data_IF_618323076957
#
_entry.id   IF_618323076957
#
_cell.length_a   1.000
_cell.length_b   1.000
_cell.length_c   1.000
_cell.angle_alpha   90.00
_cell.angle_beta   90.00
_cell.angle_gamma   90.00
#
_symmetry.space_group_name_H-M   'P 1'
#
loop_
_entity.id
_entity.type
_entity.pdbx_description
1 polymer ?
#
# COMPACT_ATOMS: atom_id res chain seq x y z
N UNK A 1 52.08 -16.55 -22.44
CA UNK A 1 51.45 -16.60 -23.76
C UNK A 1 50.16 -16.53 -22.95
N UNK A 2 48.79 -15.47 -23.35
CA UNK A 2 47.82 -15.37 -22.86
C UNK A 2 46.76 -16.16 -23.68
N UNK A 3 46.48 -17.76 -23.73
CA UNK A 3 45.66 -18.09 -24.72
C UNK A 3 43.93 -17.51 -24.71
N UNK A 4 44.05 -16.50 -25.29
CA UNK A 4 42.48 -16.25 -25.23
C UNK A 4 41.49 -16.75 -25.98
N UNK A 5 42.05 -17.96 -26.79
CA UNK A 5 40.89 -19.21 -27.22
C UNK A 5 40.67 -20.48 -25.80
N UNK A 6 41.18 -20.35 -24.52
CA UNK A 6 41.12 -21.06 -23.60
C UNK A 6 39.49 -20.63 -23.07
N UNK A 7 39.56 -18.72 -22.77
CA UNK A 7 38.97 -18.28 -22.58
C UNK A 7 37.60 -18.69 -23.09
N UNK A 8 37.20 -18.34 -24.31
CA UNK A 8 36.59 -18.04 -25.32
C UNK A 8 35.96 -19.34 -25.27
N UNK A 9 36.39 -20.86 -25.41
CA UNK A 9 36.26 -21.99 -25.50
C UNK A 9 35.29 -21.97 -24.50
N UNK A 10 35.97 -21.69 -23.06
CA UNK A 10 34.95 -21.64 -21.40
C UNK A 10 34.11 -21.27 -21.34
N UNK A 11 34.07 -20.07 -21.95
CA UNK A 11 32.50 -18.81 -21.92
C UNK A 11 31.23 -19.48 -23.16
N UNK A 12 32.16 -20.41 -24.28
CA UNK A 12 31.34 -20.68 -25.06
C UNK A 12 30.78 -22.21 -24.91
N UNK A 13 31.05 -22.87 -23.95
CA UNK A 13 31.14 -23.83 -23.09
C UNK A 13 29.67 -23.65 -22.32
N UNK A 14 30.06 -22.87 -21.66
CA UNK A 14 29.47 -22.55 -20.21
C UNK A 14 28.07 -21.77 -20.95
N UNK A 15 28.54 -20.96 -22.19
CA UNK A 15 26.79 -20.38 -22.59
C UNK A 15 26.10 -21.67 -23.25
N UNK A 16 26.73 -22.55 -23.74
CA UNK A 16 25.90 -23.40 -24.45
C UNK A 16 25.42 -25.02 -23.37
N UNK A 17 25.59 -24.75 -22.21
CA UNK A 17 25.25 -25.84 -21.11
C UNK A 17 25.55 -24.92 -19.91
N UNK A 18 25.02 -24.38 -19.26
CA UNK A 18 25.19 -23.47 -17.96
C UNK A 18 24.75 -24.57 -16.58
N UNK A 19 26.34 -24.83 -16.25
CA UNK A 19 26.55 -25.96 -15.30
C UNK A 19 26.17 -25.26 -13.33
N UNK A 20 26.49 -24.14 -13.70
CA UNK A 20 26.32 -22.59 -12.29
C UNK A 20 25.22 -22.22 -12.47
N UNK A 21 24.03 -21.71 -13.23
CA UNK A 21 23.35 -20.73 -13.64
C UNK A 21 22.05 -20.77 -12.52
N UNK A 22 21.84 -22.14 -12.00
CA UNK A 22 21.17 -22.87 -10.99
C UNK A 22 21.40 -21.19 -9.39
N UNK A 23 22.68 -21.14 -8.99
CA UNK A 23 23.10 -20.63 -8.28
C UNK A 23 23.37 -18.78 -8.44
N UNK A 24 23.25 -18.46 -9.75
CA UNK A 24 22.77 -17.26 -10.23
C UNK A 24 21.17 -16.61 -9.91
N UNK A 25 20.59 -17.39 -10.49
CA UNK A 25 19.28 -17.59 -9.91
C UNK A 25 18.51 -18.12 -8.84
N UNK A 26 19.39 -18.31 -8.05
CA UNK A 26 19.12 -18.63 -6.11
C UNK A 26 19.40 -16.79 -5.77
N UNK A 27 20.55 -16.60 -6.21
CA UNK A 27 21.20 -15.53 -5.45
C UNK A 27 20.12 -14.49 -6.29
N UNK A 28 19.34 -14.37 -6.77
CA UNK A 28 18.44 -12.99 -7.66
C UNK A 28 17.50 -13.35 -7.54
N UNK A 29 16.81 -14.65 -7.22
CA UNK A 29 15.65 -14.91 -6.82
C UNK A 29 15.10 -14.56 -5.17
N UNK A 30 16.39 -14.72 -4.14
CA UNK A 30 15.92 -14.41 -2.64
C UNK A 30 15.06 -13.29 -2.26
N UNK A 31 15.50 -12.27 -2.73
CA UNK A 31 14.54 -10.94 -2.37
C UNK A 31 13.27 -11.10 -3.21
N UNK A 32 12.96 -11.64 -4.17
CA UNK A 32 12.02 -11.48 -5.68
C UNK A 32 10.66 -12.20 -5.15
N UNK A 33 10.81 -12.63 -3.91
CA UNK A 33 9.70 -13.62 -3.45
C UNK A 33 9.11 -13.08 -2.53
N UNK A 34 9.27 -11.84 -1.36
CA UNK A 34 9.22 -10.65 -0.70
C UNK A 34 7.54 -9.95 -1.43
N UNK A 35 7.58 -10.46 -2.85
CA UNK A 35 6.80 -9.48 -3.87
C UNK A 35 5.88 -10.25 -4.23
N UNK A 36 6.19 -11.23 -4.32
CA UNK A 36 4.91 -12.26 -5.29
C UNK A 36 3.80 -12.56 -3.90
N UNK A 37 4.29 -13.18 -2.87
CA UNK A 37 3.09 -13.57 -2.53
C UNK A 37 1.92 -12.58 -1.67
N UNK A 38 2.64 -10.59 -1.78
CA UNK A 38 1.91 -9.80 -2.23
C UNK A 38 0.36 -9.91 -2.77
N UNK A 39 -0.08 -11.21 -3.49
CA UNK A 39 -0.77 -11.68 -4.24
C UNK A 39 -2.06 -12.51 -3.41
N UNK A 40 -1.52 -13.24 -2.36
CA UNK A 40 -2.66 -14.01 -1.43
C UNK A 40 -4.39 -13.11 -1.38
N UNK A 41 -5.09 -13.58 -2.26
CA UNK A 41 -6.32 -12.82 -2.52
C UNK A 41 -6.94 -12.90 -1.51
N UNK A 42 -7.64 -11.77 -0.62
CA UNK A 42 -8.12 -12.07 0.72
C UNK A 42 -9.57 -13.15 0.16
N UNK A 43 -9.79 -14.29 0.80
CA UNK A 43 -10.51 -15.14 1.11
C UNK A 43 -9.72 -16.31 0.55
N UNK A 44 -11.19 -17.13 0.03
CA UNK A 44 -10.93 -18.73 -0.17
C UNK A 44 -10.65 -18.95 -1.40
N UNK A 45 -9.72 -17.83 -2.12
CA UNK A 45 -9.59 -17.63 -3.69
C UNK A 45 -8.26 -18.54 -4.69
N UNK A 46 -8.57 -19.23 -5.40
CA UNK A 46 -7.30 -19.18 -5.97
C UNK A 46 -6.58 -18.53 -6.63
N UNK A 47 -5.07 -18.31 -5.89
CA UNK A 47 -4.35 -17.36 -6.89
C UNK A 47 -3.23 -17.62 -7.94
N UNK A 48 -3.01 -17.82 -9.01
CA UNK A 48 -1.97 -17.66 -9.83
C UNK A 48 -0.73 -17.44 -9.94
N UNK A 49 -0.55 -17.84 -9.13
CA UNK A 49 1.08 -17.02 -8.91
C UNK A 49 2.35 -17.81 -9.56
N UNK A 50 2.58 -17.03 -10.76
CA UNK A 50 3.87 -17.79 -11.23
C UNK A 50 4.90 -18.23 -10.72
N UNK A 51 5.73 -19.73 -11.31
CA UNK A 51 6.62 -20.29 -10.73
C UNK A 51 7.61 -19.52 -11.21
N UNK A 52 8.69 -19.29 -10.12
CA UNK A 52 9.95 -18.76 -10.35
C UNK A 52 10.87 -19.44 -8.80
N UNK A 53 12.02 -19.57 -9.32
CA UNK A 53 13.11 -20.11 -8.67
C UNK A 53 13.65 -19.31 -7.28
N UNK A 54 12.83 -18.34 -7.09
CA UNK A 54 12.63 -17.83 -6.02
C UNK A 54 11.70 -18.11 -4.83
N UNK A 55 10.81 -18.75 -5.24
CA UNK A 55 9.84 -19.39 -4.01
C UNK A 55 11.20 -20.40 -3.26
N UNK A 56 12.29 -20.96 -3.82
CA UNK A 56 12.82 -21.97 -3.13
C UNK A 56 13.69 -21.28 -1.71
N UNK A 57 14.16 -19.68 -2.01
CA UNK A 57 14.82 -19.00 -1.03
C UNK A 57 13.93 -18.38 0.30
N UNK A 58 12.48 -18.37 -0.42
CA UNK A 58 11.20 -17.72 0.52
C UNK A 58 11.37 -19.03 1.09
N UNK A 59 10.80 -20.35 1.16
CA UNK A 59 10.58 -21.67 1.75
C UNK A 59 11.95 -21.79 2.53
N UNK A 60 13.70 -21.10 2.62
CA UNK A 60 14.14 -21.20 3.50
C UNK A 60 13.90 -20.82 4.53
N UNK A 61 13.31 -19.54 3.92
CA UNK A 61 13.42 -18.17 4.98
C UNK A 61 11.93 -18.41 6.19
N UNK A 62 11.33 -19.15 5.56
CA UNK A 62 9.80 -19.62 6.29
C UNK A 62 10.16 -20.79 7.08
N UNK A 63 11.30 -21.36 7.18
CA UNK A 63 11.54 -22.02 8.26
C UNK A 63 12.12 -21.71 9.49
N UNK A 64 12.09 -20.07 9.32
CA UNK A 64 12.24 -19.67 10.86
C UNK A 64 10.94 -19.36 11.21
N UNK A 65 9.72 -19.19 10.26
CA UNK A 65 8.24 -18.89 10.98
C UNK A 65 8.29 -20.23 11.78
N UNK A 66 8.88 -21.40 11.18
CA UNK A 66 8.30 -22.70 11.27
C UNK A 66 9.36 -22.68 12.95
N UNK A 67 10.15 -22.52 13.05
CA UNK A 67 10.79 -22.49 13.94
C UNK A 67 11.21 -21.91 15.42
N UNK A 68 10.59 -20.28 14.92
CA UNK A 68 10.80 -19.52 15.84
C UNK A 68 9.82 -18.59 16.01
N UNK A 69 8.91 -18.73 15.10
CA UNK A 69 7.36 -17.72 15.56
C UNK A 69 7.54 -16.57 14.54
N UNK A 70 8.48 -16.28 13.83
CA UNK A 70 8.13 -15.04 12.95
C UNK A 70 7.05 -15.15 12.47
N UNK A 71 6.52 -14.41 11.45
CA UNK A 71 5.17 -13.76 10.69
C UNK A 71 5.77 -14.83 8.75
N UNK A 72 4.80 -15.23 8.31
CA UNK A 72 5.41 -15.48 6.92
C UNK A 72 5.34 -13.94 6.50
N UNK A 73 4.14 -13.03 6.62
CA UNK A 73 4.21 -11.37 6.12
C UNK A 73 5.31 -10.96 6.42
N UNK A 74 5.85 -10.26 5.34
CA UNK A 74 7.21 -9.00 5.48
C UNK A 74 6.65 -7.97 5.93
N UNK A 75 7.60 -7.36 6.95
CA UNK A 75 7.15 -5.94 7.67
C UNK A 75 6.89 -4.93 6.44
N UNK A 76 5.57 -4.27 7.15
CA UNK A 76 5.04 -3.64 6.58
C UNK A 76 6.34 -2.76 5.96
N UNK A 77 6.12 -1.67 4.67
CA UNK A 77 7.10 -1.16 3.31
C UNK A 77 7.04 0.29 4.05
N UNK A 78 5.55 0.50 4.26
CA UNK A 78 5.26 2.20 5.37
C UNK A 78 4.53 2.03 6.19
N UNK A 79 5.98 2.02 7.21
CA UNK A 79 6.13 2.01 8.21
C UNK A 79 5.92 3.71 9.11
N UNK A 80 5.85 4.88 7.98
CA UNK A 80 5.77 5.93 8.60
C UNK A 80 4.29 6.51 8.57
N UNK A 81 3.23 5.46 8.13
CA UNK A 81 1.72 5.64 7.92
C UNK A 81 1.02 6.07 9.73
N UNK A 82 0.99 6.80 10.40
CA UNK A 82 0.47 6.71 11.54
C UNK A 82 -1.39 6.30 11.31
N UNK A 83 -2.07 5.49 12.26
CA UNK A 83 -3.50 5.29 12.22
C UNK A 83 -3.79 5.69 13.32
N UNK A 84 -4.99 6.54 13.42
CA UNK A 84 -5.35 7.32 14.24
C UNK A 84 -6.77 7.19 14.66
N UNK A 85 -7.45 7.01 15.82
CA UNK A 85 -9.25 7.01 15.76
C UNK A 85 -9.88 8.64 15.54
N UNK A 86 -10.87 8.43 15.17
CA UNK A 86 -11.14 9.83 14.40
C UNK A 86 -12.19 10.32 15.85
N UNK A 87 -12.53 9.85 17.04
CA UNK A 87 -12.81 10.44 18.01
C UNK A 87 -11.60 10.77 19.54
N UNK A 88 -11.39 9.81 19.50
CA UNK A 88 -10.42 9.74 20.32
C UNK A 88 -9.12 10.08 20.55
N UNK A 89 -8.17 10.14 19.03
CA UNK A 89 -7.77 11.03 18.97
C UNK A 89 -6.11 9.83 19.23
N UNK A 90 -6.52 8.64 19.78
CA UNK A 90 -5.71 7.69 19.85
C UNK A 90 -4.93 6.92 18.51
N UNK A 91 -3.36 7.34 18.99
CA UNK A 91 -2.62 7.05 17.53
C UNK A 91 -1.98 5.61 17.88
N UNK A 92 -1.84 4.78 16.38
CA UNK A 92 -1.33 3.71 16.64
C UNK A 92 -0.34 3.81 15.57
N UNK A 93 1.21 3.26 15.50
CA UNK A 93 2.11 3.29 14.42
C UNK A 93 1.67 2.24 13.25
N UNK A 94 1.36 2.03 12.60
CA UNK A 94 0.99 1.17 11.43
C UNK A 94 2.35 -0.45 11.13
N UNK A 95 1.95 -0.92 11.77
CA UNK A 95 2.80 -2.47 11.07
C UNK A 95 2.70 -3.68 10.40
N UNK A 96 1.01 -2.97 9.66
CA UNK A 96 0.06 -3.73 9.16
C UNK A 96 0.73 -3.44 7.50
N UNK A 97 0.88 -4.43 6.95
CA UNK A 97 1.07 -4.60 5.45
C UNK A 97 -0.21 -4.16 4.31
N UNK A 98 -1.23 -4.42 5.10
CA UNK A 98 -2.19 -4.10 3.99
C UNK A 98 -2.84 -2.24 3.73
N UNK A 99 -2.51 -1.20 5.52
CA UNK A 99 -2.71 -0.01 5.45
C UNK A 99 -1.73 0.67 4.88
N UNK A 100 -0.21 0.05 4.92
CA UNK A 100 1.06 0.54 3.87
C UNK A 100 0.30 0.75 2.34
N UNK A 101 -0.07 -0.87 2.09
CA UNK A 101 -0.56 -0.53 0.50
C UNK A 101 -1.10 0.18 0.15
N UNK A 102 -2.13 0.16 1.20
CA UNK A 102 -3.78 1.20 0.77
C UNK A 102 -2.79 2.82 0.88
N UNK A 103 -1.80 3.17 1.70
CA UNK A 103 -0.92 4.13 1.73
C UNK A 103 -0.27 4.76 0.48
N UNK A 104 0.50 3.80 0.19
CA UNK A 104 1.51 3.89 -0.61
C UNK A 104 0.68 3.92 -2.46
N UNK A 105 -0.05 3.60 -2.42
CA UNK A 105 -1.02 3.12 -3.62
C UNK A 105 -1.80 4.32 -3.66
N UNK A 106 -1.98 5.09 -3.01
CA UNK A 106 -2.89 6.46 -2.63
C UNK A 106 -3.04 7.20 -3.84
N UNK A 107 -2.15 7.75 -4.51
CA UNK A 107 -1.56 8.89 -5.59
C UNK A 107 -2.65 7.80 -7.15
N UNK A 108 -2.51 6.18 -7.18
CA UNK A 108 -3.03 5.85 -8.09
C UNK A 108 -4.54 5.61 -8.01
N UNK A 109 -5.30 5.40 -6.73
CA UNK A 109 -6.53 4.67 -6.59
C UNK A 109 -7.61 6.36 -5.62
N UNK A 110 -6.76 7.51 -5.68
CA UNK A 110 -7.08 8.28 -5.00
C UNK A 110 -8.78 9.16 -5.93
N UNK A 111 -9.54 9.26 -5.31
CA UNK A 111 -10.72 9.66 -6.50
C UNK A 111 -9.88 11.00 -7.48
N UNK A 112 -10.67 11.54 -8.67
CA UNK A 112 -10.50 12.71 -9.44
C UNK A 112 -10.75 14.01 -8.58
N UNK A 113 -11.50 14.12 -8.14
CA UNK A 113 -12.03 15.46 -7.05
C UNK A 113 -10.94 15.82 -6.11
N UNK A 114 -9.93 14.45 -5.46
CA UNK A 114 -8.49 14.51 -4.78
C UNK A 114 -7.55 15.50 -5.82
N UNK A 115 -8.02 15.04 -7.08
CA UNK A 115 -6.70 15.23 -8.14
C UNK A 115 -6.66 16.36 -8.51
N UNK A 116 -8.02 16.96 -8.78
CA UNK A 116 -9.00 18.43 -9.14
C UNK A 116 -8.75 19.41 -7.85
N UNK A 117 -9.18 19.08 -6.92
CA UNK A 117 -8.78 20.32 -5.42
C UNK A 117 -7.05 20.72 -5.16
N UNK A 118 -6.23 19.28 -5.79
CA UNK A 118 -5.10 19.48 -5.81
C UNK A 118 -4.39 20.49 -6.73
N UNK A 119 -5.09 20.40 -7.76
CA UNK A 119 -4.79 21.46 -9.02
C UNK A 119 -5.43 22.40 -9.04
N UNK A 120 -6.22 22.54 -8.47
CA UNK A 120 -6.65 24.04 -8.23
C UNK A 120 -6.07 24.60 -6.57
N UNK A 121 -5.71 24.02 -5.91
CA UNK A 121 -4.46 24.71 -4.51
C UNK A 121 -3.41 24.69 -4.85
N UNK A 122 -2.73 23.98 -6.15
CA UNK A 122 -1.50 24.30 -6.96
C UNK A 122 -1.19 25.88 -7.72
N UNK A 123 -2.44 25.75 -8.35
CA UNK A 123 -2.55 27.02 -8.74
C UNK A 123 -2.75 27.88 -8.49
N UNK A 124 -3.52 28.17 -7.22
CA UNK A 124 -3.99 29.52 -6.40
C UNK A 124 -2.36 29.62 -5.76
N UNK A 125 -1.65 28.44 -5.50
CA UNK A 125 -0.29 28.68 -5.06
C UNK A 125 0.68 29.41 -5.95
N UNK A 126 0.33 29.63 -7.42
CA UNK A 126 1.27 30.29 -8.44
C UNK A 126 1.56 31.77 -7.88
N UNK A 127 0.85 32.09 -6.91
CA UNK A 127 1.14 32.93 -6.09
C UNK A 127 2.41 33.25 -4.94
N UNK A 128 2.12 31.97 -4.31
CA UNK A 128 2.95 31.83 -3.04
C UNK A 128 4.28 30.88 -3.01
N UNK A 129 5.36 31.12 -2.22
CA UNK A 129 6.66 30.45 -2.47
C UNK A 129 6.98 29.19 -2.38
N UNK A 130 5.95 28.28 -1.83
CA UNK A 130 5.84 27.03 -1.46
C UNK A 130 5.47 25.86 -2.03
N UNK A 131 6.17 25.17 -2.37
CA UNK A 131 6.02 23.83 -2.79
C UNK A 131 4.61 22.57 -2.14
N UNK A 132 5.01 22.55 -0.98
CA UNK A 132 4.07 21.97 -0.48
C UNK A 132 3.17 22.11 0.70
N UNK A 133 2.63 23.90 0.99
CA UNK A 133 2.04 24.33 2.00
C UNK A 133 0.41 24.06 2.03
N UNK A 134 -0.36 22.57 2.07
CA UNK A 134 -1.46 22.61 2.37
C UNK A 134 -2.11 21.10 2.24
N UNK A 135 -3.16 20.98 3.06
CA UNK A 135 -3.44 19.66 3.64
C UNK A 135 -4.69 19.27 2.93
N UNK A 136 -4.83 17.92 2.38
CA UNK A 136 -6.13 17.29 1.41
C UNK A 136 -6.87 15.95 1.91
N UNK A 137 -7.99 16.45 2.66
CA UNK A 137 -8.41 14.97 3.50
C UNK A 137 -9.94 14.41 2.69
N UNK A 138 -8.89 12.89 2.38
CA UNK A 138 -10.20 12.57 1.19
C UNK A 138 -10.94 11.64 2.08
N UNK A 139 -11.55 11.62 2.30
CA UNK A 139 -13.10 11.15 3.20
C UNK A 139 -13.76 9.87 2.12
N UNK A 140 -13.32 8.39 3.01
CA UNK A 140 -14.14 7.29 2.52
C UNK A 140 -14.56 7.06 3.58
N UNK A 141 -15.83 5.89 2.85
CA UNK A 141 -16.35 4.98 3.53
C UNK A 141 -15.94 3.57 2.89
N UNK A 142 -15.61 2.68 4.03
CA UNK A 142 -15.31 1.15 4.38
C UNK A 142 -16.67 0.07 4.31
N UNK A 143 -16.72 0.05 3.29
CA UNK A 143 -17.93 -1.72 2.50
C UNK A 143 -17.91 -2.15 4.18
N UNK A 144 -19.28 -2.99 4.02
CA UNK A 144 -19.71 -4.17 4.93
C UNK A 144 -19.15 -4.66 4.15
N UNK A 145 -17.88 -6.10 4.94
CA UNK A 145 -17.90 -7.02 4.07
C UNK A 145 -19.17 -8.21 4.11
N UNK A 146 -18.93 -8.66 2.39
CA UNK A 146 -20.16 -9.56 1.97
C UNK A 146 -20.22 -10.64 2.79
N UNK A 147 -19.05 -11.33 3.11
CA UNK A 147 -18.46 -12.53 3.78
C UNK A 147 -17.92 -12.26 4.96
N UNK A 148 -18.17 -13.51 5.53
CA UNK A 148 -17.27 -13.17 6.88
C UNK A 148 -15.82 -12.67 6.54
N UNK A 149 -15.06 -12.91 5.94
CA UNK A 149 -13.73 -12.45 5.18
C UNK A 149 -13.98 -11.35 4.57
N UNK A 150 -12.48 -10.74 4.20
CA UNK A 150 -12.67 -9.61 3.35
C UNK A 150 -12.47 -10.29 2.02
N UNK A 151 -12.78 -9.81 0.61
CA UNK A 151 -12.66 -10.26 -0.20
C UNK A 151 -11.80 -9.71 -1.98
N UNK A 152 -10.52 -10.12 -2.16
CA UNK A 152 -10.16 -9.40 -2.94
C UNK A 152 -10.65 -9.63 -4.02
N UNK A 153 -10.81 -8.76 -4.86
CA UNK A 153 -11.53 -8.49 -6.59
C UNK A 153 -10.04 -9.00 -7.13
N UNK A 154 -10.51 -10.01 -8.15
CA UNK A 154 -9.63 -9.96 -9.40
C UNK A 154 -8.90 -9.01 -10.04
N UNK A 155 -7.93 -8.75 -9.67
CA UNK A 155 -7.19 -7.78 -10.82
C UNK A 155 -6.22 -7.91 -11.64
N UNK A 156 -5.70 -6.91 -12.55
CA UNK A 156 -5.06 -6.99 -13.15
C UNK A 156 -3.84 -8.32 -13.47
N UNK A 157 -3.50 -7.81 -11.85
CA UNK A 157 -2.46 -8.98 -12.03
C UNK A 157 -2.47 -10.39 -11.54
N UNK A 158 -3.89 -10.71 -11.49
CA UNK A 158 -4.65 -11.88 -11.56
C UNK A 158 -4.44 -12.78 -12.84
N UNK A 159 -5.04 -11.51 -13.51
CA UNK A 159 -5.43 -12.15 -15.02
C UNK A 159 -3.69 -12.75 -15.97
N UNK A 160 -2.94 -11.30 -15.05
CA UNK A 160 -1.94 -11.65 -15.90
C UNK A 160 -0.74 -13.01 -15.49
N UNK A 161 -1.02 -13.38 -13.83
CA UNK A 161 -0.72 -14.26 -13.63
C UNK A 161 -0.97 -16.03 -14.31
N UNK A 162 -2.64 -16.03 -14.90
CA UNK A 162 -3.14 -16.83 -16.02
C UNK A 162 -1.62 -16.68 -17.04
N UNK A 163 -1.97 -15.87 -17.49
CA UNK A 163 -1.40 -15.81 -18.74
C UNK A 163 0.07 -16.29 -18.69
N UNK A 164 0.82 -15.69 -18.11
CA UNK A 164 2.25 -16.13 -17.68
C UNK A 164 2.40 -17.68 -17.65
N UNK A 165 1.76 -18.34 -16.41
CA UNK A 165 1.77 -19.43 -16.56
C UNK A 165 1.37 -20.82 -17.15
N UNK A 166 0.39 -19.91 -18.51
CA UNK A 166 0.08 -20.85 -20.17
C UNK A 166 1.28 -20.22 -20.10
N UNK A 167 2.06 -19.64 -20.42
CA UNK A 167 3.39 -19.15 -21.40
C UNK A 167 4.06 -20.18 -21.09
N UNK A 168 4.65 -20.17 -19.74
CA UNK A 168 5.43 -21.04 -18.92
C UNK A 168 5.41 -22.51 -19.01
N UNK A 169 3.97 -22.80 -19.45
CA UNK A 169 3.45 -24.54 -19.67
C UNK A 169 3.86 -24.48 -21.57
N UNK A 170 3.39 -23.38 -22.17
CA UNK A 170 4.13 -24.03 -23.65
C UNK A 170 5.51 -23.74 -23.99
N UNK A 171 6.20 -22.73 -22.91
CA UNK A 171 7.51 -22.91 -23.36
C UNK A 171 7.86 -24.17 -22.66
N UNK A 172 7.66 -24.76 -21.81
CA UNK A 172 7.71 -26.39 -21.34
C UNK A 172 7.50 -27.16 -22.13
N UNK A 173 6.86 -27.21 -22.81
CA UNK A 173 6.82 -28.31 -23.70
C UNK A 173 7.57 -28.61 -25.25
N UNK A 174 8.26 -27.43 -25.53
CA UNK A 174 8.98 -27.31 -26.24
C UNK A 174 9.96 -28.40 -26.60
N UNK A 175 10.80 -28.60 -25.23
CA UNK A 175 11.71 -29.60 -25.21
C UNK A 175 11.01 -30.67 -25.60
N UNK A 176 9.41 -31.13 -24.71
CA UNK A 176 9.96 -32.19 -24.71
C UNK A 176 9.09 -32.89 -26.67
N UNK A 177 8.72 -31.89 -27.34
CA UNK A 177 8.66 -31.85 -28.76
C UNK A 177 10.00 -32.06 -29.21
N UNK A 178 10.92 -31.61 -29.58
CA UNK A 178 11.72 -31.46 -29.94
C UNK A 178 12.92 -32.22 -30.09
N UNK A 179 13.25 -32.53 -28.57
CA UNK A 179 14.42 -33.10 -27.79
C UNK A 179 14.31 -34.25 -27.44
N UNK A 180 12.30 -34.68 -27.05
CA UNK A 180 11.90 -36.21 -26.22
C UNK A 180 12.55 -35.78 -24.52
N UNK A 181 12.90 -34.55 -24.66
CA UNK A 181 13.21 -34.49 -22.86
C UNK A 181 11.48 -34.08 -22.09
N UNK A 182 11.25 -34.81 -21.44
CA UNK A 182 10.11 -34.33 -20.32
C UNK A 182 10.58 -33.39 -18.89
N UNK A 183 11.94 -33.38 -18.49
CA UNK A 183 12.15 -32.49 -17.43
C UNK A 183 11.75 -31.35 -16.99
N UNK A 184 11.68 -30.65 -18.05
CA UNK A 184 11.80 -29.26 -18.15
C UNK A 184 10.41 -29.17 -17.68
N UNK A 185 9.04 -29.69 -18.54
CA UNK A 185 7.83 -29.76 -18.13
C UNK A 185 7.29 -30.78 -17.18
N UNK A 186 8.28 -31.40 -16.18
CA UNK A 186 7.90 -32.06 -14.79
C UNK A 186 8.00 -31.38 -14.21
N UNK A 187 9.14 -30.51 -14.49
CA UNK A 187 9.56 -29.08 -13.09
C UNK A 187 9.03 -27.63 -13.27
N UNK A 188 8.08 -27.76 -14.12
CA UNK A 188 7.60 -26.54 -14.79
C UNK A 188 5.74 -26.96 -13.93
N UNK A 189 5.62 -28.00 -14.28
CA UNK A 189 4.07 -28.12 -13.51
C UNK A 189 4.37 -28.15 -11.58
N UNK A 190 5.30 -29.29 -11.90
CA UNK A 190 5.28 -29.08 -10.66
C UNK A 190 5.97 -27.98 -9.72
N UNK A 191 6.77 -27.24 -9.94
CA UNK A 191 6.68 -26.01 -9.32
C UNK A 191 5.46 -24.60 -9.27
N UNK A 192 5.01 -24.89 -10.59
CA UNK A 192 3.92 -24.50 -10.73
C UNK A 192 2.66 -24.93 -9.21
N UNK A 193 2.62 -25.98 -9.12
CA UNK A 193 1.53 -26.49 -8.39
C UNK A 193 1.85 -26.23 -6.63
N UNK A 194 3.40 -26.43 -6.92
CA UNK A 194 4.00 -25.96 -5.66
C UNK A 194 3.81 -24.96 -5.24
N UNK A 195 4.10 -23.77 -6.24
CA UNK A 195 3.99 -22.31 -5.99
C UNK A 195 2.62 -21.99 -5.54
N UNK A 196 1.59 -22.45 -6.15
CA UNK A 196 0.13 -22.13 -6.17
C UNK A 196 -0.08 -23.34 -4.60
N UNK A 197 0.23 -24.18 -4.30
CA UNK A 197 0.20 -24.49 -2.87
C UNK A 197 0.34 -23.29 -1.61
N UNK A 198 2.06 -23.21 -2.04
CA UNK A 198 2.34 -22.06 -1.14
C UNK A 198 1.57 -20.77 -0.80
N UNK A 199 0.79 -20.04 -1.55
CA UNK A 199 -0.07 -18.70 -2.09
C UNK A 199 -1.13 -19.26 -1.14
N UNK A 200 -1.74 -20.63 -1.10
CA UNK A 200 -3.12 -20.69 -0.63
C UNK A 200 -2.95 -21.34 0.44
N UNK A 201 -2.06 -20.65 1.30
CA UNK A 201 -1.74 -21.24 2.89
C UNK A 201 -3.00 -20.06 3.41
N UNK A 202 -3.59 -20.97 4.47
CA UNK A 202 -4.18 -19.95 5.29
C UNK A 202 -3.93 -19.19 6.47
N UNK A 203 -2.54 -19.18 6.58
CA UNK A 203 -1.66 -18.09 7.52
C UNK A 203 -1.44 -16.96 6.73
N UNK A 204 -1.22 -16.58 5.72
CA UNK A 204 -1.38 -15.62 4.83
C UNK A 204 -2.79 -14.95 4.81
N UNK A 205 -3.89 -15.21 4.99
CA UNK A 205 -5.12 -14.75 5.55
C UNK A 205 -5.03 -14.39 7.13
N UNK A 206 -4.90 -14.89 7.78
CA UNK A 206 -4.64 -14.59 8.98
C UNK A 206 -4.00 -13.18 9.30
N UNK A 207 -3.03 -14.04 9.36
CA UNK A 207 -1.73 -12.63 9.42
C UNK A 207 -1.96 -11.34 8.44
N UNK A 208 -2.31 -11.43 7.21
CA UNK A 208 -2.56 -10.29 6.57
C UNK A 208 -3.97 -9.64 6.95
N UNK A 209 -4.88 -10.34 7.67
CA UNK A 209 -6.09 -9.77 7.92
C UNK A 209 -6.59 -9.86 9.42
N UNK A 210 -5.49 -9.90 10.61
CA UNK A 210 -5.77 -9.93 11.87
C UNK A 210 -6.69 -8.65 12.39
N UNK A 211 -7.67 -8.31 12.30
CA UNK A 211 -8.72 -7.65 12.52
C UNK A 211 -10.00 -7.91 13.46
N UNK A 212 -10.68 -7.03 13.86
CA UNK A 212 -12.09 -7.16 14.28
C UNK A 212 -12.65 -6.79 13.33
N UNK A 213 -14.28 -7.54 13.41
CA UNK A 213 -14.99 -6.54 12.41
C UNK A 213 -15.81 -5.59 13.28
N UNK A 214 -16.01 -4.26 12.90
CA UNK A 214 -16.33 -2.99 13.38
C UNK A 214 -17.93 -3.43 13.73
N UNK A 215 -17.80 -2.61 15.16
CA UNK A 215 -19.46 -2.34 15.48
C UNK A 215 -19.45 -1.00 16.08
N UNK A 216 -20.60 -0.43 16.01
CA UNK A 216 -21.24 0.62 16.52
C UNK A 216 -20.73 1.11 17.51
N UNK A 217 -20.37 2.31 17.99
CA UNK A 217 -20.44 3.19 18.77
C UNK A 217 -21.15 3.12 19.76
N UNK A 218 -21.13 3.43 20.92
CA UNK A 218 -22.09 3.04 22.25
C UNK A 218 -23.40 4.59 21.77
N UNK A 219 -22.86 5.26 21.43
CA UNK A 219 -23.76 6.69 20.69
C UNK A 219 -24.27 6.04 19.53
N UNK A 220 -24.25 5.30 19.17
CA UNK A 220 -24.82 5.03 17.83
C UNK A 220 -24.19 5.29 16.33
N UNK A 221 -23.01 6.15 16.71
CA UNK A 221 -22.35 6.29 15.13
C UNK A 221 -21.34 5.40 14.77
N UNK A 222 -20.87 5.47 13.45
CA UNK A 222 -19.54 4.91 12.78
C UNK A 222 -18.95 5.32 13.85
N UNK A 223 -17.94 4.19 14.18
CA UNK A 223 -16.54 4.55 14.28
C UNK A 223 -15.73 4.97 12.80
N UNK A 224 -14.58 6.22 13.19
CA UNK A 224 -13.50 7.03 12.35
C UNK A 224 -12.78 6.61 12.46
N UNK A 225 -11.64 6.36 11.42
CA UNK A 225 -10.06 6.31 11.44
C UNK A 225 -9.45 7.25 10.09
N UNK A 226 -8.22 7.97 10.50
CA UNK A 226 -7.36 9.17 9.93
C UNK A 226 -6.43 7.80 9.62
N UNK A 227 -5.83 7.92 8.47
CA UNK A 227 -4.58 7.19 7.67
C UNK A 227 -3.69 8.55 7.29
N UNK A 228 -2.37 8.48 7.95
CA UNK A 228 -1.63 10.29 7.58
C UNK A 228 -0.08 9.62 8.30
N UNK A 229 0.68 9.63 7.06
CA UNK A 229 2.27 9.81 7.88
C UNK A 229 2.81 10.90 8.67
N UNK A 230 1.82 12.02 8.93
CA UNK A 230 1.85 12.68 10.04
C UNK A 230 1.96 14.38 9.51
N UNK A 231 2.61 14.95 10.71
CA UNK A 231 2.97 16.49 10.11
C UNK A 231 4.45 16.44 9.01
N UNK A 232 4.01 17.54 7.86
CA UNK A 232 5.11 17.53 6.93
C UNK A 232 4.48 16.99 5.57
N UNK A 233 2.80 16.13 5.58
CA UNK A 233 1.74 15.11 4.87
C UNK A 233 1.36 16.64 4.38
N UNK A 234 0.74 16.43 3.08
CA UNK A 234 0.19 16.88 2.30
C UNK A 234 -1.45 16.38 1.97
N UNK A 235 -1.54 15.14 3.01
CA UNK A 235 -2.55 14.04 2.16
C UNK A 235 -2.99 13.47 3.49
N UNK A 236 -4.12 13.43 4.10
CA UNK A 236 -4.58 12.76 4.87
C UNK A 236 -5.82 11.52 4.44
N UNK A 237 -5.99 10.44 4.62
CA UNK A 237 -7.36 9.32 4.45
C UNK A 237 -8.28 9.52 5.62
N UNK A 238 -9.63 10.20 5.76
CA UNK A 238 -10.50 9.44 6.46
C UNK A 238 -11.75 8.41 6.28
N UNK A 239 -11.28 7.48 6.88
CA UNK A 239 -12.18 6.25 6.43
C UNK A 239 -13.38 6.26 7.43
N UNK A 240 -14.41 6.16 7.25
CA UNK A 240 -15.32 5.93 7.69
C UNK A 240 -15.84 4.51 7.75
N UNK A 241 -15.84 3.87 8.97
CA UNK A 241 -16.06 2.09 9.26
C UNK A 241 -17.88 1.95 9.28
N UNK A 242 -18.17 1.53 8.03
CA UNK A 242 -19.30 0.36 8.19
C UNK A 242 -19.52 -0.26 9.15
N UNK A 243 -20.64 -0.66 9.94
CA UNK A 243 -20.93 -1.90 10.88
C UNK A 243 -20.32 -3.32 9.86
N UNK A 244 -19.87 -4.48 10.26
CA UNK A 244 -19.43 -5.03 10.05
C UNK A 244 -17.90 -5.04 8.64
N UNK A 245 -17.52 -3.86 8.52
CA UNK A 245 -16.44 -3.55 7.96
C UNK A 245 -15.23 -4.58 8.82
N UNK A 246 -13.83 -4.10 8.42
CA UNK A 246 -12.40 -4.64 8.95
C UNK A 246 -11.86 -3.44 9.82
N UNK A 247 -11.70 -3.39 11.40
CA UNK A 247 -11.52 -2.21 12.11
C UNK A 247 -9.67 -2.26 12.01
N UNK A 248 -9.72 -0.91 11.01
CA UNK A 248 -8.28 -0.81 10.92
C UNK A 248 -7.35 -0.23 11.96
N UNK A 249 -7.59 0.15 13.04
CA UNK A 249 -6.91 0.26 14.41
C UNK A 249 -6.57 -0.99 14.95
N UNK A 250 -7.29 -2.21 14.82
CA UNK A 250 -6.86 -3.81 15.36
C UNK A 250 -6.40 -4.27 14.13
N UNK A 251 -6.13 -3.85 12.71
CA UNK A 251 -5.53 -4.49 11.43
C UNK A 251 -4.44 -3.84 11.53
N UNK A 252 -3.83 -2.51 12.34
CA UNK A 252 -2.52 -1.34 11.82
C UNK A 252 -2.26 -2.70 13.19
N UNK A 253 -2.50 -2.84 14.05
CA UNK A 253 -1.78 -3.39 14.99
C UNK A 253 -1.67 -4.80 15.16
N UNK A 254 -2.17 -5.15 14.15
CA UNK A 254 -2.55 -6.76 14.01
C UNK A 254 -1.37 -7.94 14.07
N UNK A 255 -0.31 -7.26 13.52
CA UNK A 255 1.03 -8.10 13.31
C UNK A 255 1.89 -8.25 14.70
N UNK A 256 1.47 -7.46 15.20
CA UNK A 256 2.36 -7.55 16.75
C UNK A 256 1.76 -8.86 17.62
N UNK A 257 2.69 -9.37 17.68
CA UNK A 257 2.04 -10.39 18.92
C UNK A 257 1.62 -11.52 18.22
N UNK A 258 1.86 -11.81 16.77
CA UNK A 258 1.46 -13.21 16.38
C UNK A 258 2.11 -14.33 16.41
N UNK A 259 1.47 -14.95 16.96
CA UNK A 259 2.48 -16.25 16.98
C UNK A 259 1.68 -17.45 16.62
N UNK A 260 2.28 -18.00 15.25
CA UNK A 260 1.62 -19.13 14.21
C UNK A 260 1.70 -20.51 15.41
N UNK A 261 0.29 -20.90 15.31
CA UNK A 261 0.53 -22.70 16.10
C UNK A 261 1.42 -23.41 15.36
N UNK A 262 1.77 -23.88 16.42
CA UNK A 262 2.99 -25.24 16.39
C UNK A 262 2.35 -26.20 14.37
N UNK A 263 0.75 -26.40 14.74
CA UNK A 263 0.57 -26.83 13.59
C UNK A 263 0.10 -26.12 12.09
N UNK A 264 0.27 -24.85 12.36
CA UNK A 264 0.92 -24.12 10.85
C UNK A 264 2.15 -24.27 11.00
N UNK A 265 3.26 -24.77 11.59
CA UNK A 265 4.83 -24.86 11.15
C UNK A 265 4.65 -26.39 9.78
N UNK A 266 3.75 -27.29 10.24
CA UNK A 266 4.34 -28.89 9.34
C UNK A 266 4.03 -28.34 7.95
N UNK A 267 2.92 -27.80 7.49
CA UNK A 267 2.67 -27.42 5.81
C UNK A 267 3.83 -26.69 5.02
N UNK A 268 4.61 -25.71 6.14
CA UNK A 268 5.58 -24.85 5.78
C UNK A 268 6.70 -25.99 5.74
N UNK A 269 7.32 -26.70 6.38
CA UNK A 269 7.90 -27.78 6.44
C UNK A 269 8.32 -28.50 5.36
N UNK A 270 7.08 -29.09 4.82
CA UNK A 270 6.66 -30.51 4.06
C UNK A 270 6.99 -29.55 2.75
N UNK A 271 6.52 -28.53 2.81
CA UNK A 271 6.22 -27.39 1.56
C UNK A 271 8.05 -27.37 0.92
N UNK A 272 8.49 -26.83 1.93
CA UNK A 272 10.16 -26.13 2.12
C UNK A 272 10.85 -27.65 1.49
N UNK A 273 10.42 -28.78 2.11
CA UNK A 273 10.71 -30.16 1.49
C UNK A 273 11.07 -30.66 0.20
N UNK A 274 9.69 -30.24 -0.26
CA UNK A 274 8.94 -30.13 -1.63
C UNK A 274 9.77 -29.15 -2.40
N UNK A 275 10.58 -28.34 -2.17
CA UNK A 275 10.60 -27.32 -2.74
C UNK A 275 12.68 -27.80 -3.23
N UNK A 276 13.32 -28.26 -2.17
CA UNK A 276 14.29 -28.60 -2.16
C UNK A 276 14.93 -30.07 -3.18
N UNK A 277 13.59 -30.82 -3.05
CA UNK A 277 13.20 -32.03 -3.50
C UNK A 277 13.22 -31.81 -5.50
N UNK A 278 12.58 -30.69 -5.93
CA UNK A 278 12.33 -30.02 -6.62
C UNK A 278 13.50 -29.51 -7.29
N UNK A 279 14.47 -28.86 -6.63
CA UNK A 279 15.53 -28.04 -7.11
C UNK A 279 16.33 -29.65 -7.30
N UNK A 280 16.69 -30.51 -6.96
CA UNK A 280 17.44 -31.36 -7.06
C UNK A 280 16.85 -32.39 -8.34
N UNK A 281 16.07 -32.72 -8.36
CA UNK A 281 15.55 -32.94 -9.57
C UNK A 281 15.86 -31.71 -10.64
N UNK A 282 15.72 -30.86 -10.55
CA UNK A 282 15.48 -29.95 -11.46
C UNK A 282 17.44 -29.93 -12.28
N UNK A 283 18.15 -29.71 -10.80
CA UNK A 283 19.80 -29.67 -11.07
C UNK A 283 20.38 -31.37 -11.66
N UNK A 284 19.74 -32.43 -11.89
CA UNK A 284 19.91 -33.58 -12.55
C UNK A 284 19.87 -33.57 -13.81
N UNK A 285 19.11 -32.38 -14.90
CA UNK A 285 18.61 -32.56 -15.84
C UNK A 285 19.95 -32.22 -16.58
N UNK A 286 20.41 -32.84 -17.70
CA UNK A 286 21.58 -32.74 -18.30
C UNK A 286 21.51 -31.76 -19.40
N UNK A 287 20.57 -31.74 -20.32
CA UNK A 287 20.45 -30.79 -21.47
C UNK A 287 19.66 -29.83 -21.47
N UNK A 288 19.53 -28.73 -22.29
CA UNK A 288 18.39 -27.68 -22.49
C UNK A 288 18.51 -27.17 -21.56
N UNK A 289 19.20 -26.69 -20.49
CA UNK A 289 18.84 -25.68 -19.29
C UNK A 289 17.99 -24.29 -19.43
N UNK A 290 18.75 -24.10 -20.19
CA UNK A 290 18.00 -22.27 -21.09
C UNK A 290 16.26 -22.60 -20.89
N UNK A 291 15.55 -23.50 -21.17
CA UNK A 291 14.36 -23.26 -21.58
C UNK A 291 14.07 -23.23 -20.15
N UNK A 292 14.45 -24.04 -18.67
CA UNK A 292 14.03 -24.02 -17.23
C UNK A 292 14.77 -22.23 -16.76
N UNK A 293 15.64 -21.84 -17.09
CA UNK A 293 16.26 -20.69 -16.61
C UNK A 293 15.38 -19.27 -17.57
N UNK A 294 14.79 -19.54 -18.76
CA UNK A 294 13.95 -18.65 -19.45
C UNK A 294 12.47 -18.72 -18.80
N UNK A 295 11.99 -19.48 -18.48
CA UNK A 295 11.05 -20.44 -17.78
C UNK A 295 10.94 -19.48 -16.46
N UNK A 296 12.02 -19.69 -15.51
CA UNK A 296 12.15 -18.58 -14.26
C UNK A 296 11.98 -17.46 -14.09
N UNK A 297 13.48 -17.24 -15.10
CA UNK A 297 13.26 -15.55 -15.41
C UNK A 297 12.25 -14.91 -15.47
N UNK A 298 10.90 -15.67 -17.09
CA UNK A 298 10.08 -14.64 -16.99
C UNK A 298 9.09 -15.06 -15.04
N UNK A 299 9.28 -15.78 -14.72
CA UNK A 299 8.11 -16.07 -13.60
C UNK A 299 9.24 -15.04 -12.88
N UNK A 300 10.16 -14.87 -12.40
CA UNK A 300 10.50 -13.89 -11.50
C UNK A 300 9.93 -12.69 -12.13
N UNK A 301 10.33 -12.05 -13.25
CA UNK A 301 10.13 -10.36 -13.93
C UNK A 301 8.55 -10.18 -13.67
N UNK A 302 7.46 -11.17 -13.53
CA UNK A 302 5.99 -11.49 -13.25
C UNK A 302 5.97 -11.40 -11.94
N UNK A 303 6.25 -11.40 -11.09
CA UNK A 303 6.27 -11.29 -9.74
C UNK A 303 6.78 -10.25 -9.46
N UNK A 304 7.70 -9.56 -10.06
CA UNK A 304 8.80 -8.38 -9.08
C UNK A 304 7.87 -7.54 -9.78
N UNK A 305 6.71 -7.60 -11.27
CA UNK A 305 6.03 -6.79 -11.76
C UNK A 305 4.79 -6.06 -10.88
N UNK A 306 4.28 -7.49 -10.58
CA UNK A 306 2.87 -7.41 -10.20
C UNK A 306 3.18 -6.92 -8.70
N UNK A 307 4.13 -6.90 -7.64
CA UNK A 307 4.43 -6.61 -6.69
C UNK A 307 4.70 -4.98 -6.47
N UNK A 308 5.46 -5.05 -7.64
CA UNK A 308 5.52 -3.14 -7.64
C UNK A 308 4.20 -2.27 -8.41
N UNK A 309 3.89 -3.22 -8.78
CA UNK A 309 2.01 -2.80 -9.22
C UNK A 309 0.80 -2.49 -8.37
N UNK A 310 0.67 -0.77 -8.81
CA UNK A 310 -0.25 -0.23 -7.73
C UNK A 310 -1.78 -1.25 -7.28
N UNK A 311 -2.52 -0.76 -6.13
CA UNK A 311 -3.43 -1.50 -6.27
C UNK A 311 -4.72 -0.61 -5.24
N UNK A 312 -5.70 -0.98 -6.08
CA UNK A 312 -6.71 -0.32 -5.79
C UNK A 312 -7.28 -0.64 -4.21
N UNK A 313 -8.58 -0.16 -3.43
CA UNK A 313 -8.77 -0.66 -2.38
C UNK A 313 -9.48 -1.59 -2.14
N UNK A 314 -10.49 -2.15 -3.04
CA UNK A 314 -10.73 -3.32 -3.55
C UNK A 314 -9.97 -4.53 -4.08
N UNK A 315 -9.14 -4.66 -4.27
CA UNK A 315 -8.15 -5.51 -4.67
C UNK A 315 -7.06 -6.06 -3.60
N UNK A 316 -7.35 -4.63 -2.74
CA UNK A 316 -6.48 -5.23 -1.25
C UNK A 316 -7.38 -5.93 -0.49
N UNK A 317 -8.44 -5.95 -0.76
CA UNK A 317 -9.67 -6.54 0.16
C UNK A 317 -9.94 -5.70 1.35
N UNK A 318 -10.48 -4.16 1.20
CA UNK A 318 -10.67 -3.03 1.88
C UNK A 318 -11.59 -2.07 0.72
N UNK A 319 -12.75 -2.79 0.09
CA UNK A 319 -13.58 -1.76 -0.15
C UNK A 319 -14.06 -0.62 0.21
N UNK A 320 -13.42 0.56 -0.55
CA UNK A 320 -13.67 1.88 0.27
C UNK A 320 -14.39 2.96 -1.27
N UNK A 321 -15.13 3.28 -0.92
CA UNK A 321 -16.00 4.51 -1.56
C UNK A 321 -15.78 5.95 -1.39
N UNK A 322 -15.32 6.54 -2.26
CA UNK A 322 -15.33 8.10 -2.02
C UNK A 322 -16.57 8.50 -1.80
N UNK A 323 -16.67 9.32 -0.70
CA UNK A 323 -17.40 10.02 -0.17
C UNK A 323 -17.60 11.68 -0.69
N UNK A 324 -16.35 12.41 0.00
CA UNK A 324 -15.68 13.84 -0.28
C UNK A 324 -14.17 14.22 0.10
N UNK A 325 -14.10 15.31 -0.68
CA UNK A 325 -12.82 16.03 -0.18
C UNK A 325 -12.84 17.25 0.60
N UNK A 326 -12.34 17.11 1.36
CA UNK A 326 -11.95 18.31 2.06
C UNK A 326 -9.93 19.22 1.97
N UNK A 327 -10.02 20.28 1.79
CA UNK A 327 -8.72 20.67 1.37
C UNK A 327 -8.28 22.03 1.07
N UNK A 328 -7.66 22.86 1.68
CA UNK A 328 -7.10 23.96 1.90
C UNK A 328 -5.44 23.92 1.88
N UNK A 329 -5.17 25.58 1.21
CA UNK A 329 -4.09 25.81 1.29
C UNK A 329 -3.14 25.96 2.85
N UNK A 330 -4.15 26.45 3.84
CA UNK A 330 -3.75 26.87 5.14
C UNK A 330 -3.88 24.83 5.54
N UNK A 331 -3.49 24.25 6.27
CA UNK A 331 -3.39 23.29 7.44
C UNK A 331 -4.62 23.28 8.60
N UNK A 332 -4.33 24.58 8.96
CA UNK A 332 -5.34 24.77 10.24
C UNK A 332 -6.39 25.05 9.50
N UNK A 333 -6.63 25.98 8.87
CA UNK A 333 -7.98 25.95 7.85
C UNK A 333 -8.67 24.55 7.34
N UNK A 334 -7.94 23.84 7.14
CA UNK A 334 -8.18 22.15 6.00
C UNK A 334 -8.75 21.60 7.64
N UNK A 335 -8.47 21.24 8.54
CA UNK A 335 -8.58 20.67 9.80
C UNK A 335 -9.95 21.94 10.24
N UNK A 336 -10.26 22.76 10.19
CA UNK A 336 -11.11 23.05 10.70
C UNK A 336 -12.31 22.97 9.50
N UNK A 337 -12.20 23.24 8.34
CA UNK A 337 -13.50 22.74 7.06
C UNK A 337 -13.84 21.35 7.26
N UNK A 338 -12.64 20.17 8.14
CA UNK A 338 -13.19 18.58 8.43
C UNK A 338 -13.55 18.99 9.49
N UNK A 339 -13.64 19.00 10.48
CA UNK A 339 -14.68 19.71 11.91
C UNK A 339 -15.61 20.14 11.36
N UNK A 340 -15.93 20.66 10.21
CA UNK A 340 -17.30 21.05 10.02
C UNK A 340 -18.64 20.50 9.02
N UNK A 341 -17.97 19.40 8.80
CA UNK A 341 -17.82 18.17 7.72
C UNK A 341 -19.14 17.04 8.46
N UNK A 342 -20.24 16.91 8.21
CA UNK A 342 -20.96 15.73 8.88
C UNK A 342 -20.04 14.73 9.59
N UNK A 343 -18.79 14.31 8.70
CA UNK A 343 -18.19 12.57 8.91
C UNK A 343 -17.34 13.04 9.70
N UNK A 344 -16.31 14.37 9.26
CA UNK A 344 -15.24 14.83 9.84
C UNK A 344 -15.56 15.41 11.39
N UNK A 345 -16.21 15.79 12.02
CA UNK A 345 -16.77 15.90 13.38
C UNK A 345 -16.49 15.70 14.38
N UNK A 346 -15.57 16.43 15.04
CA UNK A 346 -14.55 15.59 15.95
C UNK A 346 -13.01 15.43 15.57
N UNK A 347 -13.37 15.02 14.62
CA UNK A 347 -11.41 14.22 13.88
C UNK A 347 -10.39 15.54 13.55
N UNK A 348 -11.12 16.54 13.28
CA UNK A 348 -10.72 17.84 12.99
C UNK A 348 -9.76 18.33 13.86
N UNK A 349 -9.95 18.44 14.93
CA UNK A 349 -9.80 18.94 15.97
C UNK A 349 -9.06 17.88 16.54
N UNK A 350 -8.88 16.57 16.96
CA UNK A 350 -7.86 15.28 17.49
C UNK A 350 -6.65 15.22 16.24
N UNK A 351 -6.72 15.53 14.79
CA UNK A 351 -5.73 15.91 13.80
C UNK A 351 -5.04 16.50 14.07
N UNK A 352 -5.39 18.17 14.57
CA UNK A 352 -4.42 19.31 15.37
C UNK A 352 -3.19 18.73 15.83
N UNK A 353 -3.67 17.69 17.20
CA UNK A 353 -2.38 17.17 17.90
C UNK A 353 -1.07 16.27 16.72
N UNK A 354 -1.42 15.82 15.75
CA UNK A 354 -0.43 15.24 14.56
C UNK A 354 0.34 16.22 13.85
N UNK A 355 -0.61 16.83 13.12
CA UNK A 355 0.20 18.00 12.61
C UNK A 355 0.60 19.63 13.20
N UNK A 356 0.50 19.95 14.09
CA UNK A 356 0.58 20.79 14.71
C UNK A 356 0.96 20.68 16.27
N UNK A 357 2.02 19.47 17.25
CA UNK A 357 2.17 18.74 18.37
C UNK A 357 2.69 19.70 18.85
N UNK A 358 3.22 21.25 18.14
CA UNK A 358 3.04 22.94 19.58
C UNK A 358 2.13 22.91 20.24
N UNK A 359 0.59 22.94 19.73
CA UNK A 359 -0.42 23.60 19.74
C UNK A 359 -0.67 24.42 18.38
N UNK A 360 -1.85 25.05 17.96
CA UNK A 360 -2.23 26.06 17.20
C UNK A 360 -1.93 27.53 17.92
N UNK A 361 -1.33 28.65 16.73
CA UNK A 361 -1.45 29.73 17.40
C UNK A 361 -2.46 30.09 17.83
N UNK A 362 -2.52 31.55 18.06
CA UNK A 362 -4.04 31.85 19.54
C UNK A 362 -5.71 32.11 17.54
N UNK A 363 -4.73 32.85 16.90
CA UNK A 363 -5.83 33.49 15.97
C UNK A 363 -6.04 31.82 15.00
N UNK A 364 -5.89 30.47 15.41
CA UNK A 364 -5.93 29.54 14.62
C UNK A 364 -7.18 28.90 15.36
N UNK A 365 -7.54 28.35 16.77
CA UNK A 365 -8.18 27.97 17.21
C UNK A 365 -9.50 28.38 17.66
N UNK A 366 -9.92 30.15 16.57
CA UNK A 366 -11.20 30.47 16.61
C UNK A 366 -11.46 29.83 15.81
N UNK A 367 -10.98 29.08 14.39
CA UNK A 367 -11.73 28.55 13.58
C UNK A 367 -12.67 27.12 13.74
N UNK A 368 -11.97 26.69 15.14
CA UNK A 368 -12.64 25.40 15.77
C UNK A 368 -13.87 25.73 17.08
N UNK A 369 -13.82 27.06 16.73
CA UNK A 369 -15.34 27.89 18.17
C UNK A 369 -16.07 28.01 16.95
N UNK A 370 -17.65 27.96 17.76
CA UNK A 370 -18.94 27.75 17.24
C UNK A 370 -19.51 28.15 16.24
N UNK A 371 -20.93 27.55 15.86
CA UNK A 371 -21.45 27.28 14.47
C UNK A 371 -21.45 28.49 13.81
N UNK A 372 -21.41 29.60 13.62
CA UNK A 372 -21.62 30.77 13.71
C UNK A 372 -21.02 32.20 13.14
N UNK A 373 -19.55 31.75 13.12
CA UNK A 373 -19.21 33.37 12.94
C UNK A 373 -17.77 32.39 12.12
N UNK A 374 -17.57 32.13 11.07
CA UNK A 374 -16.89 32.51 9.83
C UNK A 374 -17.75 32.97 8.69
N UNK A 375 -17.76 34.06 8.33
CA UNK A 375 -18.40 34.22 6.76
C UNK A 375 -17.64 34.09 5.88
N UNK A 376 -18.03 33.10 4.91
CA UNK A 376 -17.92 32.40 4.05
C UNK A 376 -16.63 33.22 3.13
N UNK A 377 -15.43 33.16 3.69
CA UNK A 377 -13.85 33.86 3.07
C UNK A 377 -13.77 32.80 1.75
N UNK A 378 -14.49 33.35 0.73
CA UNK A 378 -13.61 32.81 -0.41
C UNK A 378 -12.21 32.45 -0.65
N UNK A 379 -11.79 31.65 -0.76
CA UNK A 379 -10.01 31.61 -1.21
C UNK A 379 -9.18 32.40 -1.49
N UNK A 380 -9.91 33.80 -2.44
CA UNK A 380 -8.96 35.11 -2.19
C UNK A 380 -9.17 36.22 -1.06
N UNK A 381 -9.95 35.96 -0.17
CA UNK A 381 -9.69 36.92 0.85
C UNK A 381 -9.16 36.13 1.99
N UNK A 382 -8.63 34.80 1.80
CA UNK A 382 -7.77 34.30 2.71
C UNK A 382 -5.82 34.45 2.62
N UNK A 383 -5.81 34.39 1.04
CA UNK A 383 -4.86 35.15 0.51
C UNK A 383 -4.16 36.73 0.68
N UNK A 384 -5.60 37.38 1.25
CA UNK A 384 -5.31 39.25 1.58
C UNK A 384 -5.00 39.05 3.05
N UNK A 385 -5.40 38.47 3.69
CA UNK A 385 -5.01 38.33 5.38
C UNK A 385 -3.85 37.92 5.43
N UNK A 386 -3.41 36.85 4.84
CA UNK A 386 -2.02 36.37 4.91
C UNK A 386 -0.98 37.65 4.27
N UNK A 387 -1.32 38.03 3.54
CA UNK A 387 -0.56 38.95 2.56
C UNK A 387 -0.58 40.29 3.76
N UNK A 388 -1.48 40.72 3.91
CA UNK A 388 -2.20 41.74 5.35
C UNK A 388 -1.35 41.31 6.61
N UNK A 389 -1.11 39.99 6.81
CA UNK A 389 -0.63 40.24 8.11
C UNK A 389 1.06 40.30 8.22
N UNK A 390 1.39 39.38 6.88
CA UNK A 390 3.16 40.00 6.62
C UNK A 390 3.30 40.62 6.33
N UNK A 391 2.36 42.16 6.37
CA UNK A 391 2.54 43.32 6.04
C UNK A 391 2.59 43.79 7.19
N UNK A 392 1.40 44.27 7.86
CA UNK A 392 1.33 43.77 9.31
C UNK A 392 2.60 44.00 10.59
N UNK A 393 3.22 42.67 10.01
CA UNK A 393 4.33 42.28 10.81
C UNK A 393 5.97 42.61 10.50
N UNK A 394 5.83 43.07 9.10
CA UNK A 394 6.84 43.62 8.77
C UNK A 394 6.59 45.42 8.73
N UNK A 395 5.08 46.19 8.85
CA UNK A 395 5.11 47.21 9.15
C UNK A 395 5.61 48.14 10.78
N UNK A 396 4.96 46.84 11.67
CA UNK A 396 5.12 46.62 13.13
C UNK A 396 6.33 47.03 13.61
N UNK A 397 7.51 46.31 12.22
CA UNK A 397 8.96 46.67 12.59
C UNK A 397 9.27 47.98 11.59
N UNK A 398 8.47 48.60 11.46
CA UNK A 398 9.24 50.03 11.29
C UNK A 398 8.57 51.18 11.45
N UNK A 399 7.46 51.13 11.51
CA UNK A 399 6.51 52.68 11.73
C UNK A 399 5.29 52.48 13.31
N UNK A 400 5.49 53.16 13.92
CA UNK A 400 5.06 53.73 15.08
C UNK A 400 3.67 54.13 15.15
N UNK A 401 2.58 54.52 15.52
CA UNK A 401 1.38 55.83 15.50
C UNK A 401 1.03 55.32 13.93
N UNK A 402 -0.55 54.70 13.81
CA UNK A 402 -1.71 56.03 13.21
C UNK A 402 -2.43 55.16 12.39
N UNK A 403 -4.13 54.94 12.18
CA UNK A 403 -4.78 55.31 11.41
C UNK A 403 -5.13 53.85 10.35
N UNK A 404 -6.14 53.12 10.67
CA UNK A 404 -7.43 52.96 9.56
C UNK A 404 -7.59 52.89 8.18
N UNK A 405 -8.14 52.18 7.77
CA UNK A 405 -8.77 51.96 6.52
C UNK A 405 -10.13 50.68 6.68
N UNK A 406 -11.22 50.77 6.65
CA UNK A 406 -12.85 49.83 6.36
C UNK A 406 -12.88 50.64 5.05
N UNK A 407 -13.23 49.76 4.04
CA UNK A 407 -14.20 49.88 2.94
C UNK A 407 -14.62 48.66 2.25
N UNK A 408 -16.33 48.55 2.54
CA UNK A 408 -16.61 47.26 2.00
C UNK A 408 -17.24 47.45 1.08
N UNK A 409 -17.88 46.59 -0.23
CA UNK A 409 -18.64 46.43 -1.38
C UNK A 409 -17.92 45.12 -1.82
N UNK A 410 -19.92 44.52 -2.05
CA UNK A 410 -20.21 43.94 -3.00
C UNK A 410 -19.70 42.43 -3.50
N UNK A 411 -21.72 42.01 -3.55
CA UNK A 411 -21.91 41.01 -4.44
C UNK A 411 -21.99 39.08 -4.12
N UNK A 412 -23.04 38.93 -3.43
CA UNK A 412 -24.02 37.60 -3.27
C UNK A 412 -24.23 37.25 -4.48
N UNK A 413 -23.82 35.38 -5.34
CA UNK A 413 -23.99 34.64 -5.84
C UNK A 413 -24.40 33.65 -5.19
N UNK A 414 -25.73 33.29 -4.56
CA UNK A 414 -25.91 31.88 -4.33
C UNK A 414 -25.72 30.76 -5.51
N UNK A 415 -25.22 29.77 -5.32
CA UNK A 415 -25.77 28.56 -6.35
C UNK A 415 -26.16 27.53 -5.12
N UNK A 416 -27.18 26.80 -5.29
CA UNK A 416 -27.41 25.51 -4.61
C UNK A 416 -27.61 24.47 -5.69
N UNK A 417 -26.93 23.66 -5.47
CA UNK A 417 -27.64 22.16 -6.01
C UNK A 417 -27.85 21.24 -4.65
#
# INVERSE_FOLDING_TARGET
MLDWNATSRALTAQLANPADVFTLLFLVGGDVWKYSVRFSPVGWGFTPVVFSFGWVSYAFTTLKTAAGGETLMPVSTAQNAVVMEGKSGHTRSNTSWVIGRLWRDYPVWRDRRVDGLLADLKRDKGRCSWEQAGLIVGVYKAKKLKESRPVSVKGTGWVLGLFVTLLQLILAVIPVSTQGEWGTLLVTITGTLLAWWTASLPQWQEEKFRARTVRRNRDGSLPSVVITPGNGSQHAILVILEEGSVNLEDLATGQNGYRPRVIQGVPLILLTAAWVVLLLVAIGIPSNRWYLIGIGAIGMLQNTWVASSPRRPAEVGLPLEFVEVVGSADVACALAQLERTDEGRGVGKQLVQIFFPGGLETGHEDLFGAPGVVKDLSSRQWCRCQADDQRAGRMQKDIGSGTSCWDTTLIERRVKV
#
